data_IF_724020975317
#
_entry.id   IF_724020975317
#
_cell.length_a   1.000
_cell.length_b   1.000
_cell.length_c   1.000
_cell.angle_alpha   90.00
_cell.angle_beta   90.00
_cell.angle_gamma   90.00
#
_symmetry.space_group_name_H-M   'P 1'
#
loop_
_entity.id
_entity.type
_entity.pdbx_description
1 polymer ?
#
# COMPACT_ATOMS: atom_id res chain seq x y z
N UNK A 1 -38.43 -55.04 -83.11
CA UNK A 1 -38.72 -53.37 -83.29
C UNK A 1 -39.39 -52.90 -81.85
N UNK A 2 -39.08 -52.67 -81.08
CA UNK A 2 -38.76 -51.17 -80.28
C UNK A 2 -39.76 -50.96 -79.83
N UNK A 3 -39.76 -50.91 -77.91
CA UNK A 3 -39.57 -49.69 -76.91
C UNK A 3 -40.76 -49.12 -77.39
N UNK A 4 -41.05 -48.27 -75.92
CA UNK A 4 -40.30 -47.99 -74.61
C UNK A 4 -41.81 -47.42 -73.67
N UNK A 5 -41.13 -47.90 -72.42
CA UNK A 5 -41.19 -46.85 -71.01
C UNK A 5 -42.64 -46.26 -70.61
N UNK A 6 -42.94 -46.99 -69.92
CA UNK A 6 -44.10 -46.53 -68.36
C UNK A 6 -42.91 -45.56 -67.55
N UNK A 7 -43.83 -44.32 -67.44
CA UNK A 7 -43.34 -43.38 -66.61
C UNK A 7 -44.05 -42.80 -65.97
N UNK A 8 -44.35 -43.29 -65.11
CA UNK A 8 -45.15 -43.30 -63.32
C UNK A 8 -44.62 -41.76 -62.94
N UNK A 9 -44.89 -40.48 -63.05
CA UNK A 9 -44.65 -39.51 -62.31
C UNK A 9 -45.06 -39.40 -60.99
N UNK A 10 -44.13 -40.11 -60.13
CA UNK A 10 -44.14 -40.20 -58.89
C UNK A 10 -44.03 -38.90 -58.06
N UNK A 11 -45.10 -38.32 -57.33
CA UNK A 11 -44.94 -36.78 -56.51
C UNK A 11 -43.96 -37.07 -55.24
N UNK A 12 -43.00 -36.68 -55.15
CA UNK A 12 -42.09 -36.71 -54.10
C UNK A 12 -42.57 -36.06 -53.18
N UNK A 13 -42.85 -36.25 -51.56
CA UNK A 13 -42.92 -34.98 -50.95
C UNK A 13 -42.27 -34.48 -50.51
N UNK A 14 -42.06 -33.16 -50.78
CA UNK A 14 -41.24 -32.15 -50.26
C UNK A 14 -40.76 -31.84 -48.63
N UNK A 15 -40.07 -33.00 -48.00
CA UNK A 15 -39.78 -32.46 -46.33
C UNK A 15 -38.98 -31.93 -46.36
N UNK A 16 -38.96 -30.40 -46.25
CA UNK A 16 -38.23 -29.33 -45.47
C UNK A 16 -37.17 -30.16 -44.92
N UNK A 17 -35.72 -29.72 -44.90
CA UNK A 17 -34.81 -30.45 -44.18
C UNK A 17 -34.94 -29.68 -42.29
N UNK A 18 -34.91 -30.24 -40.95
CA UNK A 18 -35.18 -29.95 -40.05
C UNK A 18 -34.00 -28.20 -39.74
N UNK A 19 -34.17 -27.78 -39.03
CA UNK A 19 -33.09 -26.80 -39.05
C UNK A 19 -32.06 -27.21 -38.31
N UNK A 20 -31.94 -27.96 -37.71
CA UNK A 20 -30.40 -28.86 -37.53
C UNK A 20 -29.66 -29.03 -38.63
N UNK A 21 -29.86 -29.32 -39.69
CA UNK A 21 -29.46 -29.59 -40.50
C UNK A 21 -28.67 -28.89 -41.37
N UNK A 22 -29.78 -27.59 -41.47
CA UNK A 22 -28.92 -26.17 -42.13
C UNK A 22 -28.26 -25.93 -41.69
N UNK A 23 -27.99 -25.60 -40.28
CA UNK A 23 -27.24 -25.21 -39.61
C UNK A 23 -26.18 -25.76 -38.83
N UNK A 24 -25.82 -27.30 -39.44
CA UNK A 24 -24.70 -28.13 -38.28
C UNK A 24 -23.65 -27.02 -38.56
N UNK A 25 -23.17 -26.18 -39.14
CA UNK A 25 -21.71 -25.59 -40.14
C UNK A 25 -21.77 -24.24 -38.43
N UNK A 26 -23.13 -24.17 -38.25
CA UNK A 26 -23.00 -22.81 -37.67
C UNK A 26 -23.26 -23.41 -35.88
N UNK A 27 -23.34 -24.74 -35.19
CA UNK A 27 -23.41 -25.44 -34.54
C UNK A 27 -22.08 -25.37 -34.07
N UNK A 28 -21.56 -26.20 -34.86
CA UNK A 28 -19.89 -26.63 -35.17
C UNK A 28 -18.75 -24.98 -34.45
N UNK A 29 -18.93 -24.33 -34.91
CA UNK A 29 -19.08 -22.76 -34.83
C UNK A 29 -19.27 -22.56 -33.53
N UNK A 30 -20.53 -22.68 -32.88
CA UNK A 30 -21.01 -22.07 -31.52
C UNK A 30 -20.27 -23.07 -30.59
N UNK A 31 -20.23 -24.25 -30.57
CA UNK A 31 -19.71 -25.42 -30.08
C UNK A 31 -17.75 -24.92 -29.66
N UNK A 32 -17.47 -24.97 -30.86
CA UNK A 32 -15.65 -24.45 -30.89
C UNK A 32 -15.50 -23.34 -30.17
N UNK A 33 -16.10 -22.27 -30.34
CA UNK A 33 -16.42 -20.54 -29.84
C UNK A 33 -16.37 -20.99 -27.81
N UNK A 34 -17.56 -22.25 -27.35
CA UNK A 34 -17.62 -22.51 -26.43
C UNK A 34 -16.54 -22.58 -25.70
N UNK A 35 -15.66 -24.31 -26.41
CA UNK A 35 -15.08 -24.59 -25.75
C UNK A 35 -13.53 -23.55 -25.75
N UNK A 36 -13.07 -22.82 -26.59
CA UNK A 36 -12.19 -21.90 -26.89
C UNK A 36 -12.05 -20.99 -25.10
N UNK A 37 -13.62 -20.35 -24.98
CA UNK A 37 -14.11 -19.47 -24.12
C UNK A 37 -14.05 -20.27 -22.42
N UNK A 38 -14.29 -21.44 -22.56
CA UNK A 38 -14.28 -22.10 -21.58
C UNK A 38 -12.82 -22.77 -21.10
N UNK A 39 -12.20 -22.91 -21.92
CA UNK A 39 -10.97 -23.51 -21.90
C UNK A 39 -9.43 -22.40 -21.23
N UNK A 40 -9.72 -20.84 -21.78
CA UNK A 40 -8.86 -20.14 -21.24
C UNK A 40 -9.53 -19.62 -19.74
N UNK A 41 -10.98 -19.30 -19.40
CA UNK A 41 -11.60 -19.07 -18.08
C UNK A 41 -10.54 -20.06 -17.30
N UNK A 42 -11.04 -21.72 -17.55
CA UNK A 42 -10.50 -22.68 -16.34
C UNK A 42 -8.88 -22.82 -16.47
N UNK A 43 -8.07 -22.53 -17.58
CA UNK A 43 -6.30 -22.55 -17.44
C UNK A 43 -6.45 -21.20 -16.92
N UNK A 44 -6.77 -19.86 -17.00
CA UNK A 44 -6.77 -18.33 -16.02
C UNK A 44 -7.17 -19.26 -14.34
N UNK A 45 -8.14 -19.81 -13.98
CA UNK A 45 -8.32 -20.33 -12.90
C UNK A 45 -7.42 -21.35 -12.09
N UNK A 46 -6.91 -21.96 -13.00
CA UNK A 46 -5.82 -23.08 -12.35
C UNK A 46 -4.64 -22.88 -11.98
N UNK A 47 -4.03 -21.44 -12.82
CA UNK A 47 -2.80 -20.76 -12.74
C UNK A 47 -2.84 -19.84 -11.47
N UNK A 48 -3.83 -19.43 -11.54
CA UNK A 48 -4.38 -18.02 -10.56
C UNK A 48 -3.95 -18.63 -9.04
N UNK A 49 -4.48 -20.02 -8.77
CA UNK A 49 -4.25 -20.84 -7.47
C UNK A 49 -2.85 -20.63 -6.81
N UNK A 50 -2.03 -21.15 -7.79
CA UNK A 50 -0.96 -21.54 -6.99
C UNK A 50 0.27 -20.57 -7.15
N UNK A 51 -0.07 -19.28 -8.07
CA UNK A 51 0.24 -17.70 -7.76
C UNK A 51 -0.10 -17.02 -6.91
N UNK A 52 -1.23 -16.95 -6.42
CA UNK A 52 -1.46 -16.49 -5.24
C UNK A 52 -1.01 -16.89 -4.08
N UNK A 53 -0.56 -17.91 -3.57
CA UNK A 53 -0.13 -18.02 -2.56
C UNK A 53 1.55 -18.01 -2.60
N UNK A 54 2.21 -18.18 -3.41
CA UNK A 54 4.26 -17.70 -3.35
C UNK A 54 4.02 -15.94 -4.01
N UNK A 55 2.78 -15.60 -4.53
CA UNK A 55 2.98 -13.91 -4.30
C UNK A 55 2.31 -13.48 -2.97
N UNK A 56 1.46 -14.14 -2.01
CA UNK A 56 1.06 -13.98 -1.00
C UNK A 56 1.92 -13.54 -0.18
N UNK A 57 3.07 -14.96 0.14
CA UNK A 57 4.11 -15.09 0.56
C UNK A 57 5.41 -14.00 0.68
N UNK A 58 5.64 -13.83 -0.49
CA UNK A 58 6.49 -12.53 -1.07
C UNK A 58 5.97 -11.38 -0.99
N UNK A 59 4.77 -11.18 -0.97
CA UNK A 59 3.94 -9.74 -0.42
C UNK A 59 4.00 -9.84 1.29
N UNK A 60 4.05 -10.65 2.07
CA UNK A 60 4.17 -10.94 3.67
C UNK A 60 5.45 -10.65 3.65
N UNK A 61 6.72 -11.32 3.00
CA UNK A 61 8.14 -10.94 3.35
C UNK A 61 8.22 -9.27 3.17
N UNK A 62 8.20 -8.64 1.65
CA UNK A 62 8.36 -7.63 1.43
C UNK A 62 7.47 -6.49 1.97
N UNK A 63 6.21 -6.81 2.48
CA UNK A 63 5.68 -6.28 3.88
C UNK A 63 6.24 -5.82 4.98
N UNK A 64 6.63 -7.04 5.92
CA UNK A 64 7.33 -6.92 7.17
C UNK A 64 8.75 -6.21 6.83
N UNK A 65 10.00 -6.75 5.64
CA UNK A 65 10.69 -6.07 5.48
C UNK A 65 10.27 -4.24 4.90
N UNK A 66 9.52 -4.09 4.56
CA UNK A 66 9.22 -2.77 4.08
C UNK A 66 8.70 -1.96 5.29
N UNK A 67 8.16 -2.80 6.10
CA UNK A 67 7.57 -2.10 7.55
C UNK A 67 8.63 -1.50 8.59
N UNK A 68 9.50 -2.72 8.46
CA UNK A 68 10.85 -2.71 9.31
C UNK A 68 12.08 -1.61 8.50
N UNK A 69 11.99 -1.05 7.58
CA UNK A 69 13.12 -0.13 6.76
C UNK A 69 12.29 1.01 6.84
N UNK A 70 11.23 1.19 6.76
CA UNK A 70 10.17 2.45 7.38
C UNK A 70 10.21 2.89 8.32
N UNK A 71 10.31 1.80 9.66
CA UNK A 71 10.94 2.14 11.40
C UNK A 71 11.97 2.73 11.05
N UNK A 72 12.81 2.20 10.71
CA UNK A 72 14.56 2.27 10.87
C UNK A 72 14.58 3.71 10.05
N UNK A 73 13.97 4.26 9.05
CA UNK A 73 14.30 5.15 8.02
C UNK A 73 13.40 6.32 8.80
N UNK A 74 12.15 5.55 9.67
CA UNK A 74 11.63 6.52 10.60
C UNK A 74 12.67 7.01 11.65
N UNK A 75 13.26 6.08 12.53
CA UNK A 75 14.08 6.97 13.38
C UNK A 75 15.43 7.39 13.14
N UNK A 76 15.97 6.72 11.82
CA UNK A 76 17.09 7.98 11.50
C UNK A 76 16.65 9.26 11.20
N UNK A 77 15.22 9.45 10.42
CA UNK A 77 14.94 10.71 10.50
C UNK A 77 14.19 11.39 11.41
N UNK A 78 14.12 10.98 12.02
CA UNK A 78 13.49 11.40 13.89
C UNK A 78 15.39 11.85 14.38
N UNK A 79 15.76 11.23 14.36
CA UNK A 79 17.43 11.99 14.54
C UNK A 79 17.95 13.07 14.24
N UNK A 80 17.79 12.71 12.55
CA UNK A 80 18.37 14.22 11.96
C UNK A 80 17.57 15.15 11.89
N UNK A 81 16.18 15.42 12.64
CA UNK A 81 15.22 16.35 12.60
C UNK A 81 15.19 16.68 13.64
N UNK A 82 16.17 16.05 14.64
CA UNK A 82 15.95 16.21 16.33
C UNK A 82 17.08 17.20 16.66
N UNK A 83 18.30 16.59 15.78
CA UNK A 83 19.51 17.70 15.59
C UNK A 83 19.67 18.69 14.83
N UNK A 84 18.68 18.63 13.58
CA UNK A 84 18.28 19.94 13.34
C UNK A 84 17.20 21.02 14.15
N UNK A 85 16.90 20.51 15.10
CA UNK A 85 15.70 21.20 16.34
C UNK A 85 16.77 21.80 17.01
N UNK A 86 17.50 21.11 17.56
CA UNK A 86 18.36 21.31 18.91
C UNK A 86 19.68 22.24 18.42
N UNK A 87 19.87 22.42 16.87
CA UNK A 87 20.54 23.35 15.97
C UNK A 87 19.73 25.01 16.13
N UNK A 88 18.46 24.60 15.45
CA UNK A 88 17.53 25.99 15.97
C UNK A 88 17.42 26.56 16.88
N UNK A 89 17.06 26.28 17.89
CA UNK A 89 17.13 25.92 19.37
C UNK A 89 18.09 26.90 20.36
N UNK A 90 19.35 26.40 19.48
CA UNK A 90 20.57 27.06 19.64
C UNK A 90 21.10 28.27 19.41
N UNK A 91 20.08 28.86 17.55
CA UNK A 91 20.80 29.52 16.96
C UNK A 91 19.70 30.53 17.71
N UNK A 92 18.45 30.07 18.42
CA UNK A 92 17.40 31.16 18.79
C UNK A 92 18.09 31.91 20.70
N UNK A 93 18.56 30.77 21.02
CA UNK A 93 19.68 30.97 22.27
C UNK A 93 20.72 32.14 22.59
N UNK A 94 21.62 32.28 21.48
CA UNK A 94 22.61 32.63 20.98
C UNK A 94 21.98 34.01 20.04
N UNK A 95 20.92 34.09 19.57
CA UNK A 95 20.25 35.73 19.87
C UNK A 95 19.16 36.50 20.57
N UNK A 96 19.43 35.57 21.69
CA UNK A 96 18.89 35.73 22.98
C UNK A 96 17.29 35.81 22.93
N UNK A 97 16.75 35.60 22.37
CA UNK A 97 15.18 34.75 21.70
C UNK A 97 14.63 33.93 22.85
N UNK A 98 14.59 34.55 24.06
CA UNK A 98 14.32 33.41 25.51
C UNK A 98 12.55 32.96 25.05
N UNK A 99 11.82 33.84 24.93
CA UNK A 99 10.48 34.09 24.65
C UNK A 99 10.10 32.70 23.94
N UNK A 100 10.85 33.05 22.75
CA UNK A 100 9.93 31.97 21.06
C UNK A 100 10.50 30.42 21.64
N UNK A 101 11.74 30.35 22.89
CA UNK A 101 12.07 29.07 23.22
C UNK A 101 11.32 28.52 24.00
N UNK A 102 11.02 29.23 25.35
CA UNK A 102 10.14 29.66 26.15
C UNK A 102 8.91 28.72 26.28
N UNK A 103 8.25 29.13 24.61
CA UNK A 103 6.94 28.65 24.25
C UNK A 103 7.07 27.45 23.96
N UNK A 104 8.22 27.34 22.67
CA UNK A 104 8.26 26.14 22.23
C UNK A 104 9.08 24.60 23.14
N UNK A 105 9.57 25.09 24.38
CA UNK A 105 9.68 24.12 25.62
C UNK A 105 8.47 23.72 26.59
N UNK A 106 7.14 24.91 26.39
CA UNK A 106 6.10 24.56 26.68
C UNK A 106 5.04 23.68 26.36
N UNK A 107 5.01 23.78 25.06
CA UNK A 107 4.22 23.49 23.72
C UNK A 107 4.96 21.92 24.15
N UNK A 108 5.98 21.49 24.03
CA UNK A 108 6.97 20.53 23.98
C UNK A 108 6.10 19.79 24.90
N UNK A 109 6.54 20.27 26.21
CA UNK A 109 6.04 19.63 27.55
C UNK A 109 4.56 18.84 27.36
N UNK A 110 3.80 19.73 26.70
CA UNK A 110 1.63 19.70 26.51
C UNK A 110 1.83 18.57 25.62
N UNK A 111 2.57 18.18 24.52
CA UNK A 111 2.46 17.71 23.36
C UNK A 111 3.12 16.24 23.71
N UNK A 112 4.68 16.36 24.80
CA UNK A 112 4.75 14.96 25.03
C UNK A 112 4.32 14.54 26.27
N UNK A 113 4.56 13.06 27.08
CA UNK A 113 4.65 13.06 28.57
C UNK A 113 6.04 13.12 29.00
N UNK A 114 6.61 14.15 28.70
CA UNK A 114 7.69 15.13 29.47
C UNK A 114 7.52 15.85 30.70
N UNK A 115 7.79 15.45 31.83
CA UNK A 115 7.66 16.19 33.24
C UNK A 115 8.52 17.50 33.37
N UNK A 116 9.50 17.53 32.76
CA UNK A 116 10.30 18.50 32.94
C UNK A 116 11.24 18.69 31.91
N UNK A 117 11.46 19.98 31.59
CA UNK A 117 12.55 19.99 30.22
C UNK A 117 13.11 21.32 30.51
N UNK A 118 14.15 21.06 30.50
CA UNK A 118 15.68 22.17 30.85
C UNK A 118 16.67 22.11 30.05
N UNK A 119 17.20 23.52 29.66
CA UNK A 119 18.12 24.11 28.92
C UNK A 119 19.33 24.74 29.86
N UNK A 120 20.30 24.26 29.00
CA UNK A 120 21.53 24.57 30.67
C UNK A 120 21.99 25.71 29.41
N UNK A 121 22.98 26.52 30.30
CA UNK A 121 23.93 27.57 29.49
C UNK A 121 25.12 26.62 29.64
N UNK A 122 26.33 27.65 29.05
CA UNK A 122 27.54 26.59 28.79
C UNK A 122 28.46 27.08 30.06
N UNK A 123 27.94 27.62 30.98
CA UNK A 123 28.41 28.05 31.77
C UNK A 123 27.93 27.01 33.09
N UNK A 124 26.84 26.06 33.11
CA UNK A 124 26.46 25.30 33.88
C UNK A 124 25.06 25.76 34.58
N UNK A 125 24.62 26.98 34.31
CA UNK A 125 23.01 27.02 35.07
C UNK A 125 22.43 27.08 34.06
N UNK A 126 20.84 27.03 34.41
CA UNK A 126 19.67 26.87 33.66
C UNK A 126 19.38 27.97 32.98
N UNK A 127 19.56 27.93 32.03
CA UNK A 127 18.71 29.01 31.14
C UNK A 127 17.45 29.41 30.87
N UNK A 128 16.91 28.26 30.74
CA UNK A 128 15.12 28.42 30.78
C UNK A 128 14.74 26.76 31.00
N UNK A 129 13.88 26.66 31.95
CA UNK A 129 13.42 25.43 32.23
C UNK A 129 11.31 25.82 32.49
N UNK A 130 10.87 24.53 32.17
CA UNK A 130 9.41 24.85 31.87
C UNK A 130 8.39 25.00 33.12
N UNK A 131 9.34 24.74 34.17
CA UNK A 131 9.34 24.79 35.71
C UNK A 131 10.23 26.20 36.15
N UNK A 132 9.36 27.36 35.95
CA UNK A 132 10.28 28.73 36.60
C UNK A 132 11.18 28.49 37.82
N UNK A 133 10.59 27.83 38.76
CA UNK A 133 11.41 27.33 40.10
C UNK A 133 13.14 27.49 39.91
N UNK A 134 13.18 26.49 38.73
CA UNK A 134 14.33 26.10 38.65
C UNK A 134 15.42 27.03 37.75
N UNK A 135 15.03 27.62 36.98
CA UNK A 135 15.59 29.43 36.39
C UNK A 135 16.39 29.69 36.97
N UNK A 136 18.13 29.62 36.45
CA UNK A 136 19.12 30.49 37.43
C UNK A 136 19.62 29.46 38.52
N UNK A 137 19.29 28.77 38.99
CA UNK A 137 19.85 27.67 39.12
C UNK A 137 20.62 26.62 38.68
N UNK A 138 22.46 26.20 39.52
CA UNK A 138 22.85 24.91 38.44
C UNK A 138 22.14 23.81 38.15
N UNK A 139 22.20 23.18 37.25
CA UNK A 139 21.77 21.56 36.78
C UNK A 139 22.25 20.48 37.83
N UNK A 140 23.39 21.06 38.56
CA UNK A 140 24.10 20.07 39.69
C UNK A 140 23.25 20.05 40.60
N UNK A 141 22.71 21.17 41.18
CA UNK A 141 21.55 21.49 42.27
C UNK A 141 20.20 20.81 42.27
N UNK A 142 19.96 20.22 40.97
CA UNK A 142 18.68 20.20 41.06
C UNK A 142 18.58 18.50 40.42
N UNK A 143 19.43 18.56 39.65
CA UNK A 143 19.84 16.89 39.09
C UNK A 143 20.67 16.40 39.31
N UNK A 144 20.85 14.91 40.57
CA UNK A 144 22.05 14.43 41.00
C UNK A 144 22.52 13.48 40.05
#
# INVERSE_FOLDING_TARGET
>A
METTNTGDNASTPNQKPGWFAKNRIWLFIAVLFAITNSGIYFYQKYLQDSQKEEFAELLDNKGKLGSELVALKNAEAVQILSKTLVWGVRAEMMRGNKELIDQFLIEMVQQTDADLVIIEDSNGVIYLSTDKKYENQRVTDILP
#
